data_IF_956328399793
#
_entry.id   IF_956328399793
#
_cell.length_a   1.000
_cell.length_b   1.000
_cell.length_c   1.000
_cell.angle_alpha   90.00
_cell.angle_beta   90.00
_cell.angle_gamma   90.00
#
_symmetry.space_group_name_H-M   'P 1'
#
loop_
_entity.id
_entity.type
_entity.pdbx_description
1 polymer ?
#
# COMPACT_ATOMS: atom_id res chain seq x y z
N UNK A 1 -22.12 35.86 -6.30
CA UNK A 1 -20.53 35.45 -6.03
C UNK A 1 -19.48 35.43 -5.07
N UNK A 2 -20.23 35.82 -3.66
CA UNK A 2 -19.59 35.53 -2.47
C UNK A 2 -20.10 34.02 -2.10
N UNK A 3 -21.36 33.81 -2.66
CA UNK A 3 -22.06 32.57 -2.16
C UNK A 3 -20.94 31.39 -2.97
N UNK A 4 -20.66 31.59 -4.24
CA UNK A 4 -19.70 30.28 -4.89
C UNK A 4 -18.58 30.38 -4.14
N UNK A 5 -17.80 31.05 -3.59
CA UNK A 5 -16.78 31.60 -3.41
C UNK A 5 -16.78 30.77 -1.72
N UNK A 6 -17.96 30.93 -0.94
CA UNK A 6 -18.61 30.05 0.12
C UNK A 6 -18.14 28.89 -0.05
N UNK A 7 -19.34 28.22 -0.81
CA UNK A 7 -19.17 26.77 -1.20
C UNK A 7 -18.04 26.02 -1.50
N UNK A 8 -17.49 26.55 -2.12
CA UNK A 8 -15.78 26.50 -3.29
C UNK A 8 -14.91 26.21 -1.84
N UNK A 9 -14.94 27.41 -1.20
CA UNK A 9 -14.48 26.78 0.40
C UNK A 9 -14.50 26.01 1.29
N UNK A 10 -15.91 25.71 1.45
CA UNK A 10 -16.21 24.48 2.21
C UNK A 10 -16.02 23.22 1.47
N UNK A 11 -16.14 23.07 0.40
CA UNK A 11 -15.58 22.10 -0.58
C UNK A 11 -14.35 21.38 -0.41
N UNK A 12 -13.57 22.83 -0.83
CA UNK A 12 -12.14 22.33 -0.58
C UNK A 12 -11.74 21.99 1.10
N UNK A 13 -11.94 22.52 1.99
CA UNK A 13 -12.28 22.32 3.14
C UNK A 13 -12.67 20.49 3.60
N UNK A 14 -13.36 20.13 3.31
CA UNK A 14 -14.41 19.11 2.87
C UNK A 14 -13.09 17.78 2.83
N UNK A 15 -12.80 18.38 1.32
CA UNK A 15 -11.72 17.61 0.48
C UNK A 15 -10.58 17.18 1.18
N UNK A 16 -10.01 18.39 1.91
CA UNK A 16 -8.82 18.13 3.16
C UNK A 16 -8.95 17.64 4.18
N UNK A 17 -9.94 17.82 4.73
CA UNK A 17 -10.42 16.94 5.90
C UNK A 17 -10.69 15.49 5.66
N UNK A 18 -11.17 14.89 4.32
CA UNK A 18 -11.32 13.91 3.68
C UNK A 18 -9.85 13.19 3.63
N UNK A 19 -9.19 13.85 2.87
CA UNK A 19 -8.09 12.87 2.61
C UNK A 19 -6.79 13.04 3.70
N UNK A 20 -6.40 13.60 4.52
CA UNK A 20 -6.73 14.06 6.05
C UNK A 20 -6.52 12.86 6.74
N UNK A 21 -8.09 12.32 6.75
CA UNK A 21 -8.25 10.96 7.57
C UNK A 21 -8.05 9.87 7.01
N UNK A 22 -7.31 9.83 5.77
CA UNK A 22 -7.00 8.73 4.94
C UNK A 22 -6.40 7.89 5.52
N UNK A 23 -6.63 6.39 5.84
CA UNK A 23 -5.25 5.17 6.25
C UNK A 23 -4.14 5.90 5.64
N UNK A 24 -3.01 6.18 6.61
CA UNK A 24 -1.54 5.94 5.86
C UNK A 24 -1.26 5.38 6.62
N UNK A 25 -0.47 3.50 6.18
CA UNK A 25 0.23 2.94 6.29
C UNK A 25 1.77 3.73 6.52
N UNK A 26 2.68 2.92 7.46
CA UNK A 26 4.11 2.97 7.99
C UNK A 26 5.28 2.43 7.13
N UNK A 27 4.23 1.09 7.16
CA UNK A 27 5.06 -0.21 6.46
C UNK A 27 4.02 -1.11 5.59
N UNK A 28 4.40 -1.37 4.08
CA UNK A 28 4.15 -1.70 3.28
C UNK A 28 5.23 -3.32 2.68
N UNK A 29 4.27 -4.35 2.55
CA UNK A 29 4.74 -5.55 2.06
C UNK A 29 3.92 -5.76 0.95
N UNK A 30 4.81 -6.29 -0.49
CA UNK A 30 4.24 -6.38 -1.71
C UNK A 30 4.24 -8.08 -2.17
N UNK A 31 3.25 -8.59 -2.27
CA UNK A 31 3.51 -9.85 -2.46
C UNK A 31 3.16 -10.49 -3.94
N UNK A 32 3.45 -11.60 -4.54
CA UNK A 32 2.50 -11.88 -6.23
C UNK A 32 1.38 -12.57 -5.65
N UNK A 33 1.26 -13.44 -4.57
CA UNK A 33 0.10 -13.75 -4.38
C UNK A 33 -1.01 -13.82 -3.14
N UNK A 34 -2.16 -14.24 -2.91
CA UNK A 34 -3.13 -14.57 -2.02
C UNK A 34 -2.11 -15.21 -0.78
N UNK A 35 -2.00 -16.34 -1.16
CA UNK A 35 -1.41 -17.46 0.18
C UNK A 35 -0.48 -16.81 0.46
N UNK A 36 0.54 -16.34 -0.14
CA UNK A 36 1.52 -15.42 0.19
C UNK A 36 1.82 -13.99 1.28
N UNK A 37 0.67 -13.34 0.47
CA UNK A 37 0.09 -12.66 1.34
C UNK A 37 -0.18 -12.87 2.88
N UNK A 38 -1.08 -14.05 3.12
CA UNK A 38 -1.49 -14.53 4.30
C UNK A 38 -0.44 -15.10 5.34
N UNK A 39 0.55 -16.12 4.44
CA UNK A 39 1.69 -16.57 5.39
C UNK A 39 2.44 -15.29 5.74
N UNK A 40 2.83 -14.29 5.08
CA UNK A 40 3.64 -13.53 5.52
C UNK A 40 2.90 -12.33 6.89
N UNK A 41 1.73 -12.44 6.71
CA UNK A 41 0.61 -11.77 7.55
C UNK A 41 0.34 -12.29 8.90
N UNK A 42 0.71 -14.11 8.71
CA UNK A 42 0.80 -14.97 10.10
C UNK A 42 2.15 -14.48 10.81
N UNK A 43 3.11 -14.03 9.87
CA UNK A 43 4.60 -14.25 10.84
C UNK A 43 4.62 -12.81 11.90
N UNK A 44 4.11 -11.70 10.36
CA UNK A 44 3.94 -10.36 10.80
C UNK A 44 3.27 -9.65 12.25
N UNK A 45 2.03 -10.23 11.98
CA UNK A 45 0.56 -10.17 12.82
C UNK A 45 0.96 -9.86 14.54
N UNK A 46 1.74 -11.27 14.81
CA UNK A 46 1.76 -11.50 16.28
C UNK A 46 3.03 -10.33 16.23
N UNK A 47 3.91 -9.77 16.08
CA UNK A 47 4.97 -9.21 16.08
C UNK A 47 4.63 -7.68 16.77
N UNK A 48 3.96 -7.52 15.25
CA UNK A 48 2.99 -6.10 15.06
C UNK A 48 2.62 -5.83 16.36
N UNK A 49 1.38 -6.84 16.79
CA UNK A 49 0.55 -6.31 18.03
C UNK A 49 1.54 -6.62 19.06
N UNK A 50 2.78 -6.64 19.14
CA UNK A 50 3.55 -6.66 20.54
C UNK A 50 4.24 -5.43 20.25
N UNK A 51 3.96 -4.51 19.95
CA UNK A 51 4.22 -2.96 19.45
C UNK A 51 3.34 -2.10 19.76
N UNK A 52 2.03 -2.58 19.60
CA UNK A 52 0.47 -1.92 19.58
C UNK A 52 0.16 -1.33 17.51
N UNK A 53 0.96 -2.24 16.83
CA UNK A 53 0.59 -2.17 15.12
C UNK A 53 -0.18 -3.20 15.05
N UNK A 54 -1.51 -2.82 13.96
CA UNK A 54 -2.16 -3.62 13.45
C UNK A 54 -1.69 -3.56 12.00
N UNK A 55 -1.89 -4.85 11.37
CA UNK A 55 -1.96 -5.58 9.93
C UNK A 55 -3.11 -5.66 9.10
N UNK A 56 -3.41 -5.51 7.77
CA UNK A 56 -4.24 -5.30 7.09
C UNK A 56 -3.78 -6.07 6.00
N UNK A 57 -4.52 -7.14 5.54
CA UNK A 57 -3.95 -7.83 4.19
C UNK A 57 -4.81 -7.00 3.24
N UNK A 58 -4.40 -7.31 2.14
CA UNK A 58 -5.11 -6.76 0.75
C UNK A 58 -4.96 -7.48 -0.53
N UNK A 59 -5.91 -7.99 -1.19
CA UNK A 59 -6.19 -8.90 -2.47
C UNK A 59 -6.90 -8.99 -2.65
N UNK A 60 -7.00 -9.55 -3.96
CA UNK A 60 -8.41 -9.81 -4.45
C UNK A 60 -9.27 -11.10 -4.17
N UNK A 61 -10.38 -10.83 -4.78
CA UNK A 61 -11.27 -12.06 -4.45
C UNK A 61 -11.95 -11.76 -3.08
N UNK A 62 -11.94 -10.81 -2.62
CA UNK A 62 -12.74 -10.70 -1.22
C UNK A 62 -13.55 -8.98 -1.55
N UNK A 63 -14.33 -8.77 -0.92
CA UNK A 63 -15.34 -7.72 -0.99
C UNK A 63 -14.48 -6.11 -0.39
N UNK A 64 -14.72 -5.61 -1.34
CA UNK A 64 -13.81 -4.25 -1.07
C UNK A 64 -14.24 -3.20 0.15
N UNK A 65 -15.41 -3.50 0.24
CA UNK A 65 -16.45 -3.18 1.96
C UNK A 65 -15.14 -3.53 3.18
N UNK A 66 -14.92 -4.88 2.79
CA UNK A 66 -14.60 -5.79 4.16
C UNK A 66 -13.06 -4.84 4.40
N UNK A 67 -12.13 -4.99 3.13
CA UNK A 67 -11.35 -4.34 3.10
C UNK A 67 -10.65 -3.16 3.49
N UNK A 68 -11.80 -2.18 2.75
CA UNK A 68 -11.87 -0.97 3.65
C UNK A 68 -11.84 -0.66 5.19
N UNK A 69 -12.93 -1.23 5.65
CA UNK A 69 -13.23 -1.57 6.94
C UNK A 69 -12.05 -1.58 7.43
N UNK A 70 -11.53 -2.74 7.23
CA UNK A 70 -10.36 -2.91 7.88
C UNK A 70 -9.25 -2.18 8.14
N UNK A 71 -9.28 -1.23 6.53
CA UNK A 71 -8.09 -0.14 6.65
C UNK A 71 -8.75 1.13 7.39
N UNK A 72 -9.71 1.72 7.60
CA UNK A 72 -10.13 2.13 8.77
C UNK A 72 -9.79 2.07 9.62
N UNK A 73 -9.82 1.01 10.30
CA UNK A 73 -9.90 0.40 11.90
C UNK A 73 -8.88 0.26 12.06
N UNK A 74 -7.68 0.99 11.01
CA UNK A 74 -6.22 1.52 11.63
C UNK A 74 -5.23 -0.16 11.04
N UNK A 75 -4.69 0.92 9.88
CA UNK A 75 -3.57 -0.33 9.36
C UNK A 75 -1.78 0.28 9.29
N UNK A 76 -0.95 -0.31 10.53
CA UNK A 76 0.56 0.70 10.32
C UNK A 76 1.39 -0.25 9.14
N UNK A 77 1.00 -1.56 9.31
CA UNK A 77 1.41 -2.23 8.07
C UNK A 77 0.40 -2.73 7.20
N UNK A 78 0.57 -2.65 5.93
CA UNK A 78 0.03 -3.31 5.09
C UNK A 78 0.41 -4.42 4.22
N UNK A 79 -0.06 -5.44 4.24
CA UNK A 79 0.52 -6.74 3.67
C UNK A 79 -0.70 -6.99 2.16
N UNK A 80 -0.08 -6.77 0.90
CA UNK A 80 -1.00 -6.70 -0.13
C UNK A 80 0.10 -7.86 -1.33
N UNK A 81 -1.18 -7.59 -2.31
CA UNK A 81 -1.26 -7.67 -3.91
C UNK A 81 -1.26 -6.75 -4.74
N UNK A 82 -0.20 -6.30 -5.46
CA UNK A 82 -0.22 -5.09 -6.07
C UNK A 82 -1.81 -4.50 -7.07
N UNK A 83 -1.91 -5.38 -7.57
CA UNK A 83 -3.03 -5.64 -8.56
C UNK A 83 -4.53 -4.62 -7.56
N UNK A 84 -4.68 -5.45 -6.39
CA UNK A 84 -5.92 -4.86 -5.58
C UNK A 84 -5.53 -3.66 -4.70
N UNK A 85 -4.55 -3.39 -4.31
CA UNK A 85 -3.81 -2.48 -3.71
C UNK A 85 -3.89 -1.23 -4.93
N UNK A 86 -3.16 -0.99 -5.85
CA UNK A 86 -3.42 -0.20 -6.75
C UNK A 86 -5.01 0.16 -7.03
N UNK A 87 -6.22 -0.69 -6.94
CA UNK A 87 -7.44 -0.44 -6.96
C UNK A 87 -7.81 0.32 -6.03
N UNK A 88 -7.75 0.05 -4.96
CA UNK A 88 -7.68 0.77 -3.56
C UNK A 88 -7.24 2.27 -3.76
N UNK A 89 -6.34 2.42 -4.08
CA UNK A 89 -5.77 3.89 -4.40
C UNK A 89 -6.25 4.30 -4.72
N UNK A 90 -6.43 4.40 -6.09
CA UNK A 90 -7.32 5.06 -7.48
C UNK A 90 -8.63 5.06 -6.59
N UNK A 91 -9.57 4.68 -5.65
CA UNK A 91 -10.49 4.69 -5.29
C UNK A 91 -10.14 5.81 -3.75
N UNK A 92 -9.23 6.02 -3.66
CA UNK A 92 -8.85 7.27 -2.62
C UNK A 92 -9.25 6.69 -1.21
N UNK A 93 -8.97 5.23 -1.19
CA UNK A 93 -9.13 4.49 0.17
C UNK A 93 -8.11 4.61 1.17
N UNK A 94 -7.22 4.63 0.57
CA UNK A 94 -5.73 5.09 1.43
C UNK A 94 -4.97 5.92 0.80
N UNK A 95 -3.73 6.27 1.74
CA UNK A 95 -2.67 7.04 0.95
C UNK A 95 -1.17 5.84 1.97
N UNK A 96 -0.18 5.87 0.56
CA UNK A 96 1.32 5.20 0.38
C UNK A 96 1.96 6.43 1.29
N UNK A 97 1.75 7.64 1.27
CA UNK A 97 3.05 8.41 1.08
C UNK A 97 3.64 8.66 2.55
N UNK A 98 2.89 8.03 3.35
CA UNK A 98 3.32 7.65 5.29
C UNK A 98 4.55 6.27 4.99
N UNK A 99 4.45 5.87 3.70
CA UNK A 99 5.42 4.61 4.11
C UNK A 99 6.71 4.82 4.59
N UNK A 100 7.57 4.03 5.47
CA UNK A 100 8.75 4.65 5.31
C UNK A 100 9.50 3.09 5.12
N UNK A 101 8.85 2.33 5.16
CA UNK A 101 9.66 0.91 4.99
C UNK A 101 8.77 0.07 3.95
N UNK A 102 9.30 -0.27 2.46
CA UNK A 102 8.64 -1.17 1.74
C UNK A 102 9.40 -2.26 1.80
N UNK A 103 8.46 -3.56 1.36
CA UNK A 103 9.34 -5.19 1.15
C UNK A 103 8.43 -5.31 0.10
N UNK A 104 9.48 -6.06 -1.01
CA UNK A 104 8.92 -6.92 -1.80
C UNK A 104 9.52 -7.83 -2.13
N UNK A 105 8.68 -9.04 -1.98
CA UNK A 105 8.82 -10.13 -1.48
C UNK A 105 8.13 -11.24 -2.39
N UNK A 106 9.36 -12.40 -3.17
CA UNK A 106 9.29 -13.07 -4.32
C UNK A 106 9.37 -11.83 -5.56
N UNK A 107 10.06 -10.91 -5.70
CA UNK A 107 10.20 -10.42 -6.72
C UNK A 107 10.51 -10.58 -8.19
N UNK A 108 11.11 -11.38 -8.16
CA UNK A 108 11.13 -12.36 -9.37
C UNK A 108 9.55 -12.85 -9.65
N UNK A 109 8.95 -13.32 -8.77
CA UNK A 109 7.89 -14.09 -9.36
C UNK A 109 6.62 -13.08 -9.52
N UNK A 110 6.90 -11.97 -9.06
CA UNK A 110 6.38 -10.77 -9.50
C UNK A 110 6.47 -10.29 -11.25
N UNK A 111 7.80 -9.89 -11.37
CA UNK A 111 7.82 -10.13 -12.39
C UNK A 111 7.41 -11.10 -13.62
N UNK A 112 7.42 -12.09 -13.39
CA UNK A 112 7.43 -13.45 -14.31
C UNK A 112 5.65 -13.05 -14.56
N UNK A 113 5.12 -12.95 -13.53
CA UNK A 113 3.56 -11.86 -13.63
C UNK A 113 2.93 -11.15 -13.94
N UNK A 114 4.00 -10.44 -14.62
CA UNK A 114 3.63 -9.02 -15.14
C UNK A 114 3.46 -7.75 -13.97
N UNK A 115 3.55 -7.91 -13.09
CA UNK A 115 3.09 -7.39 -11.72
C UNK A 115 4.19 -5.76 -11.58
N UNK A 116 5.50 -5.63 -12.37
CA UNK A 116 6.59 -4.90 -12.24
C UNK A 116 6.18 -3.58 -12.31
N UNK A 117 5.40 -3.25 -13.56
CA UNK A 117 4.50 -1.99 -13.61
C UNK A 117 3.62 -1.31 -12.84
N UNK A 118 2.93 -1.83 -12.30
CA UNK A 118 1.53 -1.71 -11.18
C UNK A 118 2.87 -1.84 -9.47
N UNK A 119 3.95 -2.55 -9.40
CA UNK A 119 4.62 -2.26 -8.02
C UNK A 119 5.80 -1.21 -8.56
N UNK A 120 6.19 -0.56 -9.50
CA UNK A 120 6.69 0.49 -9.75
C UNK A 120 6.20 1.95 -9.65
N UNK A 121 4.74 1.44 -9.68
CA UNK A 121 3.77 3.05 -9.17
C UNK A 121 3.41 3.06 -8.14
N UNK A 122 3.18 1.50 -7.71
CA UNK A 122 2.96 1.83 -5.66
C UNK A 122 4.15 2.59 -5.39
N UNK A 123 5.79 1.66 -5.48
CA UNK A 123 6.85 2.21 -5.12
C UNK A 123 6.79 3.95 -5.29
N UNK A 124 6.35 4.67 -6.58
CA UNK A 124 6.43 5.94 -6.78
C UNK A 124 5.53 6.97 -5.77
N UNK A 125 4.76 6.25 -5.14
CA UNK A 125 3.59 6.91 -4.16
C UNK A 125 4.39 6.58 -3.00
N UNK A 126 5.27 5.99 -2.23
CA UNK A 126 6.19 5.51 -1.09
C UNK A 126 6.72 6.90 -0.93
N UNK A 127 7.12 7.41 0.36
CA UNK A 127 7.88 8.39 0.86
C UNK A 127 9.56 8.09 -0.38
N UNK A 128 9.73 8.94 -0.81
CA UNK A 128 11.06 8.70 -1.64
C UNK A 128 12.35 8.29 -0.18
N UNK A 129 12.34 8.90 1.02
CA UNK A 129 13.54 8.81 1.67
C UNK A 129 13.54 7.56 2.39
N UNK A 130 11.97 6.55 2.05
CA UNK A 130 12.19 5.26 2.77
C UNK A 130 13.15 4.33 2.03
N UNK A 131 12.77 3.47 3.08
CA UNK A 131 13.72 2.28 2.96
C UNK A 131 12.78 1.08 2.15
N UNK A 132 13.65 0.55 1.12
CA UNK A 132 12.90 -0.80 0.16
C UNK A 132 13.99 -1.67 0.70
N UNK A 133 13.15 -2.82 0.55
CA UNK A 133 13.90 -4.23 0.43
C UNK A 133 13.68 -5.62 -0.39
N UNK A 134 14.13 -6.26 -0.90
CA UNK A 134 13.83 -6.74 -1.92
C UNK A 134 14.55 -8.16 -1.32
N UNK A 135 13.54 -9.27 -1.57
CA UNK A 135 13.72 -10.36 -1.39
C UNK A 135 13.26 -11.34 -3.13
N UNK A 136 14.20 -12.00 -3.23
CA UNK A 136 13.70 -12.83 -4.62
C UNK A 136 14.82 -14.02 -4.74
N UNK A 137 14.50 -14.70 -5.52
CA UNK A 137 15.22 -16.29 -5.79
C UNK A 137 16.47 -15.69 -6.82
N UNK A 138 16.13 -14.57 -7.45
CA UNK A 138 16.96 -14.46 -8.60
C UNK A 138 16.81 -12.90 -8.71
N UNK A 139 17.86 -12.21 -8.86
CA UNK A 139 18.06 -10.63 -8.58
C UNK A 139 18.75 -10.52 -10.50
N UNK A 140 17.98 -10.02 -11.21
CA UNK A 140 18.05 -9.71 -12.80
C UNK A 140 17.84 -8.19 -13.03
N UNK A 141 18.04 -7.87 -14.03
CA UNK A 141 18.49 -6.20 -14.33
C UNK A 141 17.13 -5.55 -13.77
N UNK A 142 15.85 -6.12 -14.86
CA UNK A 142 14.58 -5.83 -13.99
C UNK A 142 14.29 -5.60 -12.50
N UNK A 143 14.31 -6.79 -12.48
CA UNK A 143 13.58 -6.31 -10.57
C UNK A 143 14.71 -5.50 -10.00
N UNK A 144 15.76 -5.24 -10.19
CA UNK A 144 16.65 -4.34 -9.71
C UNK A 144 16.29 -3.19 -9.93
N UNK A 145 16.27 -2.80 -11.00
CA UNK A 145 15.45 -1.10 -11.59
C UNK A 145 14.04 -0.90 -11.23
N UNK A 146 13.24 -1.97 -10.52
CA UNK A 146 11.81 -1.41 -10.12
C UNK A 146 12.42 -0.77 -8.48
N UNK A 147 13.37 -1.25 -7.88
CA UNK A 147 13.10 -0.81 -6.50
C UNK A 147 14.15 0.35 -6.39
N UNK A 148 15.13 0.83 -7.48
CA UNK A 148 15.95 1.46 -7.42
C UNK A 148 15.26 2.93 -7.57
N UNK A 149 15.26 4.51 -6.68
CA UNK A 149 15.08 5.27 -6.87
C UNK A 149 15.28 6.51 -8.29
N UNK A 150 14.44 6.67 -8.83
CA UNK A 150 14.45 7.29 -9.76
C UNK A 150 14.76 8.22 -10.31
#
# INVERSE_FOLDING_TARGET
MKEFEQIRKASDEKAAREQASLPRPRGLVLAPTRELVNQIDEVIQPLAEAYGMSTVTVYGGVSYARQVAGLRAGADIVVACPGRLEDLLRQGKLSLDAVEITILDEADEMADMGFLPPVTRLLEQTDSRGQRMLFSATLDRKVMQSVSPS
#
